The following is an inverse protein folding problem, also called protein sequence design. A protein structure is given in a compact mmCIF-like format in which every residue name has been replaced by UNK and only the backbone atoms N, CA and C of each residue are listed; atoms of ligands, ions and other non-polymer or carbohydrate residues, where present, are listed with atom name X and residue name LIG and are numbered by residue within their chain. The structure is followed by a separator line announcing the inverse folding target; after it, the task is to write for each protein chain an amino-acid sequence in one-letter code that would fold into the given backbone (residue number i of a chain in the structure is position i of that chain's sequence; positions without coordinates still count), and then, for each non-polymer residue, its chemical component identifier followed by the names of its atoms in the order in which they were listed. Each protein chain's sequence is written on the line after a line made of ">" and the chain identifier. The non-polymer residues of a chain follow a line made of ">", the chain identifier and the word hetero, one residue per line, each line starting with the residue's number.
data_IF_860595704331
#
_entry.id   IF_860595704331
#
_cell.length_a   1.000
_cell.length_b   1.000
_cell.length_c   1.000
_cell.angle_alpha   90.00
_cell.angle_beta   90.00
_cell.angle_gamma   90.00
#
_symmetry.space_group_name_H-M   'P 1'
#
loop_
_entity.id
_entity.type
_entity.pdbx_description
1 polymer ?
#
# COMPACT_ATOMS: atom_id res chain seq x y z
N UNK A 1 -0.37 -27.92 -0.30
CA UNK A 1 -1.72 -27.80 0.66
C UNK A 1 -1.90 -26.24 0.32
N UNK A 2 -2.82 -25.84 -0.42
CA UNK A 2 -3.14 -24.35 -0.70
C UNK A 2 -4.57 -23.81 0.00
N UNK A 3 -4.65 -23.04 0.97
CA UNK A 3 -5.81 -22.58 1.58
C UNK A 3 -6.93 -21.89 0.86
N UNK A 4 -8.28 -22.73 0.48
CA UNK A 4 -8.78 -22.35 -0.07
C UNK A 4 -9.44 -20.42 -0.33
N UNK A 5 -8.94 -19.71 0.97
CA UNK A 5 -9.01 -18.50 1.16
C UNK A 5 -8.06 -17.53 -0.01
N UNK A 6 -6.92 -18.46 -0.33
CA UNK A 6 -5.82 -17.52 -1.07
C UNK A 6 -6.63 -17.74 -2.65
N UNK A 7 -7.12 -18.84 -2.94
CA UNK A 7 -8.01 -18.94 -4.68
C UNK A 7 -9.22 -17.66 -4.93
N UNK A 8 -9.40 -16.64 -3.71
CA UNK A 8 -10.11 -15.60 -3.91
C UNK A 8 -9.61 -14.38 -4.18
N UNK A 9 -8.25 -14.23 -3.18
CA UNK A 9 -7.49 -13.17 -3.73
C UNK A 9 -6.90 -13.20 -5.47
N UNK A 10 -7.68 -12.70 -6.22
CA UNK A 10 -7.76 -11.99 -7.80
C UNK A 10 -6.92 -10.83 -7.68
N UNK A 11 -6.74 -10.10 -6.76
CA UNK A 11 -5.73 -8.85 -6.52
C UNK A 11 -4.36 -9.29 -6.47
N UNK A 12 -3.72 -8.45 -7.09
CA UNK A 12 -2.18 -8.34 -7.24
C UNK A 12 -1.73 -6.74 -6.74
N UNK A 13 -1.23 -6.99 -5.70
CA UNK A 13 -0.20 -5.43 -5.57
C UNK A 13 1.32 -5.14 -6.55
N UNK A 14 1.85 -4.33 -6.32
CA UNK A 14 3.25 -4.33 -6.91
C UNK A 14 3.74 -2.71 -5.93
N UNK A 15 4.48 -3.16 -5.23
CA UNK A 15 5.20 -2.11 -4.03
C UNK A 15 6.40 -1.16 -4.74
N UNK A 16 6.50 -0.37 -4.40
CA UNK A 16 7.56 1.00 -4.88
C UNK A 16 7.80 1.51 -4.03
N UNK A 17 9.48 1.96 -4.10
CA UNK A 17 9.93 2.54 -3.11
C UNK A 17 10.62 3.57 -3.70
N UNK A 18 11.22 4.82 -2.76
CA UNK A 18 11.54 6.05 -3.22
C UNK A 18 13.03 5.68 -2.70
N UNK A 19 14.30 5.15 -3.02
CA UNK A 19 15.20 5.23 -2.38
C UNK A 19 16.21 5.80 -3.05
N UNK A 20 17.05 6.31 -1.97
CA UNK A 20 18.52 7.71 -2.23
C UNK A 20 19.30 6.80 -3.29
N UNK A 21 19.57 7.21 -4.29
CA UNK A 21 20.56 6.55 -4.97
C UNK A 21 21.59 7.14 -5.41
N UNK A 22 23.17 7.07 -5.36
CA UNK A 22 24.29 8.15 -5.49
C UNK A 22 24.72 7.53 -6.76
N UNK A 23 25.06 8.66 -7.82
CA UNK A 23 25.85 8.75 -9.18
C UNK A 23 27.21 8.61 -8.59
N UNK A 24 27.90 8.44 -9.90
CA UNK A 24 29.22 8.57 -9.90
C UNK A 24 29.97 9.94 -9.79
N UNK A 25 29.38 11.02 -9.27
CA UNK A 25 29.70 12.58 -8.71
C UNK A 25 29.07 12.29 -7.42
N UNK A 26 28.99 11.46 -6.38
CA UNK A 26 28.07 11.40 -4.84
C UNK A 26 27.29 12.65 -5.06
N UNK A 27 26.37 12.57 -6.04
CA UNK A 27 24.85 13.35 -5.73
C UNK A 27 24.24 12.40 -5.65
N UNK A 28 23.13 12.78 -4.60
CA UNK A 28 22.23 11.80 -4.10
C UNK A 28 20.92 12.44 -4.73
N UNK A 29 20.14 11.37 -5.34
CA UNK A 29 18.80 11.58 -6.10
C UNK A 29 18.36 10.34 -5.64
N UNK A 30 16.68 10.72 -5.48
CA UNK A 30 15.52 9.58 -5.04
C UNK A 30 15.20 8.92 -6.52
N UNK A 31 15.35 8.20 -6.59
CA UNK A 31 14.60 6.57 -7.66
C UNK A 31 13.33 5.72 -6.94
N UNK A 32 12.65 5.91 -8.07
CA UNK A 32 11.84 4.70 -7.71
C UNK A 32 11.88 3.71 -8.09
N UNK A 33 12.03 2.69 -6.95
CA UNK A 33 12.42 0.98 -7.18
C UNK A 33 11.40 0.21 -7.03
N UNK A 34 11.11 -0.54 -7.60
CA UNK A 34 10.35 -1.78 -7.50
C UNK A 34 10.87 -2.84 -6.67
N UNK A 35 10.17 -3.21 -4.88
CA UNK A 35 10.98 -3.07 -4.32
C UNK A 35 10.16 -4.93 -4.50
N UNK A 36 8.33 -4.98 -4.67
CA UNK A 36 8.35 -6.48 -4.86
C UNK A 36 6.79 -5.88 -6.35
N UNK A 37 6.56 -7.28 -6.70
CA UNK A 37 5.90 -6.88 -8.33
C UNK A 37 4.91 -8.21 -7.66
N UNK A 38 3.73 -8.65 -8.46
CA UNK A 38 2.93 -9.12 -8.67
C UNK A 38 2.71 -10.18 -7.49
N UNK A 39 2.24 -9.15 -6.26
CA UNK A 39 2.57 -10.28 -4.85
C UNK A 39 0.56 -10.36 -4.66
N UNK A 40 0.54 -11.77 -4.10
CA UNK A 40 -0.57 -11.59 -3.70
C UNK A 40 -0.88 -10.53 -3.04
N UNK A 41 -2.19 -10.32 -2.85
CA UNK A 41 -3.00 -9.42 -1.56
C UNK A 41 -4.36 -9.43 -1.45
N UNK A 42 -5.26 -9.09 -0.45
CA UNK A 42 -6.24 -8.65 -0.22
C UNK A 42 -6.53 -7.37 -0.06
N UNK A 43 -7.33 -6.42 -0.86
CA UNK A 43 -7.35 -5.08 -0.39
C UNK A 43 -9.00 -5.42 0.51
N UNK A 44 -8.92 -4.69 1.72
CA UNK A 44 -10.56 -4.88 2.22
C UNK A 44 -10.50 -3.43 3.03
N UNK A 45 -12.02 -3.00 2.46
CA UNK A 45 -12.45 -1.92 3.05
C UNK A 45 -12.38 -1.50 4.74
N UNK A 46 -12.28 -1.15 5.29
CA UNK A 46 -12.05 -0.52 6.62
C UNK A 46 -13.39 0.44 7.31
N UNK A 47 -14.42 0.07 7.42
CA UNK A 47 -15.93 0.61 7.79
C UNK A 47 -15.64 1.07 8.96
N UNK A 48 -14.71 2.81 8.86
CA UNK A 48 -14.89 3.72 10.40
C UNK A 48 -16.00 4.31 10.35
N UNK A 49 -17.49 4.26 10.78
CA UNK A 49 -18.13 4.85 11.32
C UNK A 49 -17.71 5.96 11.79
N UNK A 50 -17.03 7.02 11.75
CA UNK A 50 -17.07 8.47 12.27
C UNK A 50 -17.18 9.79 11.33
N UNK A 51 -18.81 9.91 11.31
CA UNK A 51 -19.04 11.33 11.24
C UNK A 51 -18.75 11.80 12.31
N UNK A 52 -17.59 12.79 12.22
CA UNK A 52 -17.55 13.75 13.25
C UNK A 52 -16.59 15.10 12.60
N UNK A 53 -17.38 16.04 11.96
CA UNK A 53 -17.42 17.46 11.98
C UNK A 53 -16.78 18.51 12.80
N UNK A 54 -15.01 18.38 13.17
CA UNK A 54 -14.72 19.48 13.48
C UNK A 54 -13.63 19.92 13.34
N UNK A 55 -13.24 20.98 13.28
CA UNK A 55 -11.72 21.95 13.49
C UNK A 55 -10.58 20.99 12.89
N UNK A 56 -9.60 21.95 12.10
CA UNK A 56 -8.23 22.33 11.67
C UNK A 56 -7.30 20.80 12.30
N UNK A 57 -7.29 19.58 11.81
CA UNK A 57 -6.13 19.51 11.03
C UNK A 57 -6.65 18.25 9.91
N UNK A 58 -5.75 18.19 9.02
CA UNK A 58 -6.19 17.58 7.62
C UNK A 58 -5.96 15.92 8.49
N UNK A 59 -6.78 15.14 8.85
CA UNK A 59 -6.79 13.87 9.20
C UNK A 59 -7.22 13.01 8.19
N UNK A 60 -6.32 12.92 7.34
CA UNK A 60 -6.41 12.04 5.98
C UNK A 60 -7.19 10.37 6.72
N UNK A 61 -8.06 10.42 6.45
CA UNK A 61 -9.13 9.29 7.26
C UNK A 61 -9.28 7.80 6.30
N UNK A 62 -8.69 7.02 6.85
CA UNK A 62 -8.18 5.48 6.34
C UNK A 62 -9.83 5.20 5.63
N UNK A 63 -9.58 4.25 4.91
CA UNK A 63 -10.75 3.75 4.55
C UNK A 63 -9.91 2.27 3.33
N UNK A 64 -8.42 1.90 3.69
CA UNK A 64 -8.12 0.59 2.95
C UNK A 64 -7.48 -0.29 4.21
N UNK A 65 -7.42 -1.42 3.97
CA UNK A 65 -6.49 -2.69 4.67
C UNK A 65 -5.83 -3.16 3.64
N UNK A 66 -4.62 -3.34 3.52
CA UNK A 66 -3.76 -4.66 2.57
C UNK A 66 -3.56 -5.26 3.62
N UNK A 67 -3.77 -7.05 3.23
CA UNK A 67 -3.81 -8.29 3.70
C UNK A 67 -2.89 -8.67 2.74
N UNK A 68 -1.43 -9.24 3.04
CA UNK A 68 -0.26 -9.91 2.27
C UNK A 68 0.32 -10.45 3.44
N UNK A 69 1.46 -11.54 2.45
CA UNK A 69 2.38 -12.44 3.30
C UNK A 69 3.32 -11.50 4.14
N UNK A 70 3.41 -12.23 5.48
CA UNK A 70 3.99 -11.55 6.48
C UNK A 70 5.90 -11.61 5.65
N UNK A 71 5.69 -11.81 4.88
CA UNK A 71 7.76 -12.46 4.25
C UNK A 71 7.79 -11.10 3.41
N UNK A 72 6.60 -10.10 3.00
CA UNK A 72 6.71 -9.27 2.10
C UNK A 72 7.27 -7.99 2.87
N UNK A 73 8.06 -6.88 2.16
CA UNK A 73 9.29 -6.13 2.97
C UNK A 73 8.21 -4.71 2.22
N UNK A 74 7.31 -4.53 3.51
CA UNK A 74 6.40 -3.36 2.92
C UNK A 74 7.17 -2.28 4.40
N UNK A 75 7.28 -0.82 3.56
CA UNK A 75 7.75 0.40 4.75
C UNK A 75 7.00 1.58 4.82
N UNK A 76 6.75 2.03 5.87
CA UNK A 76 5.79 3.21 5.95
C UNK A 76 6.31 4.34 4.56
N UNK A 77 5.41 4.57 3.67
CA UNK A 77 5.72 5.41 2.61
C UNK A 77 5.64 5.24 1.26
N UNK A 78 5.75 3.72 1.23
CA UNK A 78 5.90 3.08 0.11
C UNK A 78 4.63 3.30 -1.10
N UNK A 79 4.69 2.95 -1.83
CA UNK A 79 3.45 3.07 -2.73
C UNK A 79 3.14 2.09 -3.36
N UNK A 80 1.76 1.71 -3.20
CA UNK A 80 1.57 0.18 -2.94
C UNK A 80 0.33 0.27 -4.48
N UNK A 81 0.70 0.02 -5.55
CA UNK A 81 -0.32 -0.36 -6.41
C UNK A 81 -0.95 -1.48 -6.75
N UNK A 82 -2.18 -0.97 -6.56
CA UNK A 82 -3.26 -2.26 -6.35
C UNK A 82 -4.25 -2.81 -7.53
N UNK A 83 -4.00 -3.89 -8.40
CA UNK A 83 -4.56 -4.29 -9.29
C UNK A 83 -5.91 -5.16 -8.89
N UNK A 84 -6.85 -4.81 -8.71
CA UNK A 84 -8.09 -4.97 -8.81
C UNK A 84 -9.21 -5.65 -10.14
N UNK A 85 -9.73 -6.28 -10.76
CA UNK A 85 -10.51 -6.70 -11.34
C UNK A 85 -10.80 -5.44 -12.89
N UNK A 86 -9.13 -5.85 -12.69
CA UNK A 86 -8.35 -4.96 -14.34
C UNK A 86 -8.60 -3.21 -14.06
N UNK A 87 -8.87 -2.94 -12.69
CA UNK A 87 -8.55 -1.79 -12.33
C UNK A 87 -7.12 -1.59 -11.70
N UNK A 88 -6.61 -0.51 -11.93
CA UNK A 88 -5.29 -0.04 -10.61
C UNK A 88 -5.63 1.26 -10.14
N UNK A 89 -5.45 1.19 -8.92
CA UNK A 89 -5.37 1.93 -7.72
C UNK A 89 -4.05 1.92 -7.24
N UNK A 90 -3.54 3.41 -6.80
CA UNK A 90 -2.66 3.92 -6.23
C UNK A 90 -2.68 4.19 -4.55
N UNK A 91 -1.74 3.50 -3.82
CA UNK A 91 -2.15 3.64 -2.21
C UNK A 91 -0.76 4.29 -1.94
N UNK A 92 -0.82 4.94 -0.55
CA UNK A 92 0.58 5.03 0.66
C UNK A 92 0.26 4.57 1.64
N UNK A 93 1.27 3.57 1.93
CA UNK A 93 1.20 2.43 2.58
C UNK A 93 1.79 3.28 4.35
N UNK A 94 0.81 2.80 5.07
CA UNK A 94 1.20 3.41 6.22
C UNK A 94 2.33 2.49 7.13
N UNK A 95 1.07 2.17 8.51
CA UNK A 95 2.16 1.38 9.44
C UNK A 95 1.86 -0.39 8.93
N UNK A 96 2.90 -1.03 8.68
CA UNK A 96 2.67 -2.67 9.04
C UNK A 96 2.05 -3.45 9.98
N UNK A 97 1.28 -3.80 10.13
CA UNK A 97 1.37 -4.96 11.48
C UNK A 97 1.20 -6.30 11.09
N UNK A 98 2.12 -6.95 11.77
CA UNK A 98 2.66 -8.17 11.26
C UNK A 98 2.45 -9.10 12.18
N UNK A 99 1.68 -10.69 11.39
CA UNK A 99 1.11 -11.54 12.43
C UNK A 99 1.74 -12.90 11.58
N UNK A 100 1.62 -14.25 12.65
CA UNK A 100 2.03 -15.05 12.23
C UNK A 100 2.16 -15.73 10.46
N UNK A 101 0.37 -15.12 10.38
CA UNK A 101 0.32 -16.15 8.58
C UNK A 101 -0.27 -15.09 8.10
N UNK A 102 0.00 -13.46 8.42
CA UNK A 102 -0.46 -12.76 7.28
C UNK A 102 0.02 -11.13 7.72
N UNK A 103 0.09 -9.88 7.53
CA UNK A 103 0.67 -8.55 7.36
C UNK A 103 -0.81 -7.94 7.48
N UNK A 104 -1.33 -6.80 7.90
CA UNK A 104 -1.75 -6.22 7.58
C UNK A 104 -1.04 -4.79 7.32
N UNK A 105 -1.38 -4.13 6.40
CA UNK A 105 -1.14 -2.70 6.14
C UNK A 105 -2.34 -1.71 5.81
N UNK A 106 -2.20 -0.62 6.54
CA UNK A 106 -2.90 1.00 6.70
C UNK A 106 -2.64 1.26 5.46
N UNK A 107 -3.85 1.38 4.30
CA UNK A 107 -3.56 1.79 3.38
C UNK A 107 -4.13 3.50 3.27
N UNK A 108 -3.79 4.49 2.46
CA UNK A 108 -4.18 5.61 1.99
C UNK A 108 -4.61 6.25 0.64
N UNK A 109 -6.06 6.37 0.11
CA UNK A 109 -5.76 6.57 -1.12
C UNK A 109 -5.03 7.86 -1.67
N UNK A 110 -3.91 7.33 -2.44
CA UNK A 110 -3.36 8.31 -2.99
C UNK A 110 -3.86 8.75 -4.35
N UNK A 111 -4.92 9.70 -4.27
CA UNK A 111 -5.31 10.55 -5.09
C UNK A 111 -4.40 11.42 -5.98
N UNK A 112 -4.01 10.79 -7.11
CA UNK A 112 -3.03 11.73 -8.13
C UNK A 112 -3.74 12.35 -9.36
N UNK A 113 -5.53 12.93 -8.65
CA UNK A 113 -5.88 13.60 -9.14
C UNK A 113 -6.39 15.33 -8.79
N UNK A 114 -5.32 15.58 -8.05
CA UNK A 114 -5.03 16.75 -7.81
C UNK A 114 -3.71 17.34 -7.86
N UNK A 115 -3.57 17.35 -9.32
CA UNK A 115 -2.42 18.39 -10.61
C UNK A 115 -3.44 18.91 -11.42
N UNK A 116 -4.24 20.40 -11.18
CA UNK A 116 -5.15 20.99 -11.83
C UNK A 116 -4.15 21.66 -12.12
#
# INVERSE_FOLDING_TARGET
>A
MIDPIELTYTDRCSIWREVEDTDEYDETFFKETIIAENIRCALSKKNLANISAKDNAGSLEYDMVLFCSPAVDIQPSDVIKVTRFGREQSFKAGQSSLYDSHQEVGLIVHDDKLRV
#
